data_IF_666341823095
#
_entry.id   IF_666341823095
#
_cell.length_a   1.000
_cell.length_b   1.000
_cell.length_c   1.000
_cell.angle_alpha   90.00
_cell.angle_beta   90.00
_cell.angle_gamma   90.00
#
_symmetry.space_group_name_H-M   'P 1'
#
loop_
_entity.id
_entity.type
_entity.pdbx_description
1 polymer ?
#
# COMPACT_ATOMS: atom_id res chain seq x y z
N UNK A 1 53.41 5.46 13.08
CA UNK A 1 51.77 5.43 13.51
C UNK A 1 51.52 4.96 12.16
N UNK A 2 50.39 3.44 11.85
CA UNK A 2 49.59 3.18 11.41
C UNK A 2 48.50 3.52 11.20
N UNK A 3 47.75 4.46 10.80
CA UNK A 3 46.42 4.30 10.35
C UNK A 3 45.97 3.24 10.33
N UNK A 4 45.08 2.84 10.58
CA UNK A 4 44.03 1.63 10.28
C UNK A 4 42.82 2.29 9.89
N UNK A 5 42.13 1.73 8.91
CA UNK A 5 40.94 2.74 8.07
C UNK A 5 40.18 1.48 9.19
N UNK A 6 38.80 2.61 10.36
CA UNK A 6 38.32 1.95 10.67
C UNK A 6 37.23 2.29 9.99
N UNK A 7 37.00 0.43 9.16
CA UNK A 7 35.64 -0.14 8.21
C UNK A 7 34.88 -0.29 9.41
N UNK A 8 33.35 0.70 8.78
CA UNK A 8 32.31 0.26 9.62
C UNK A 8 31.56 -1.07 9.39
N UNK A 9 31.86 -1.59 10.41
CA UNK A 9 30.72 -3.48 10.71
C UNK A 9 29.40 -2.82 10.71
N UNK A 10 28.82 -3.44 10.23
CA UNK A 10 27.13 -2.99 10.46
C UNK A 10 26.53 -2.34 9.20
N UNK A 11 27.01 -2.42 7.90
CA UNK A 11 25.72 -2.54 6.61
C UNK A 11 25.78 -4.26 6.49
N UNK A 12 24.96 -4.77 7.24
CA UNK A 12 24.84 -5.85 6.99
C UNK A 12 23.68 -6.37 5.82
N UNK A 13 24.20 -6.63 4.55
CA UNK A 13 23.54 -6.23 3.08
C UNK A 13 22.61 -7.31 3.33
N UNK A 14 21.23 -6.79 3.95
CA UNK A 14 19.85 -7.74 3.40
C UNK A 14 19.76 -8.25 2.52
N UNK A 15 20.51 -8.87 1.99
CA UNK A 15 20.13 -9.80 0.37
C UNK A 15 18.68 -9.89 0.30
N UNK A 16 18.13 -9.36 0.30
CA UNK A 16 16.42 -9.86 -0.63
C UNK A 16 17.09 -11.42 -1.36
N UNK A 17 16.35 -12.36 -0.47
CA UNK A 17 16.51 -13.89 -1.42
C UNK A 17 15.73 -14.22 -2.29
N UNK A 18 15.48 -15.03 -3.18
CA UNK A 18 14.69 -15.63 -4.27
C UNK A 18 13.63 -15.39 -3.89
N UNK A 19 12.80 -16.47 -2.82
CA UNK A 19 11.53 -16.18 -2.45
C UNK A 19 11.04 -14.42 -1.94
N UNK A 20 12.17 -14.11 -1.50
CA UNK A 20 11.78 -12.49 -0.56
C UNK A 20 11.60 -11.73 -2.36
N UNK A 21 12.01 -11.67 -3.15
CA UNK A 21 11.81 -11.23 -4.34
C UNK A 21 10.61 -11.84 -5.09
N UNK A 22 10.52 -13.21 -5.42
CA UNK A 22 9.08 -13.64 -5.82
C UNK A 22 7.76 -13.09 -5.24
N UNK A 23 8.17 -12.67 -3.74
CA UNK A 23 7.05 -12.67 -2.65
C UNK A 23 6.92 -11.28 -3.29
N UNK A 24 7.60 -10.22 -3.02
CA UNK A 24 7.61 -8.79 -3.85
C UNK A 24 7.08 -8.73 -5.21
N UNK A 25 7.34 -9.44 -6.04
CA UNK A 25 6.93 -9.59 -7.59
C UNK A 25 5.26 -9.92 -7.78
N UNK A 26 4.92 -10.98 -6.78
CA UNK A 26 3.47 -11.40 -6.63
C UNK A 26 2.69 -10.19 -6.00
N UNK A 27 3.39 -9.00 -5.06
CA UNK A 27 2.12 -7.35 -4.14
C UNK A 27 2.05 -6.86 -5.57
N UNK A 28 3.27 -6.62 -6.35
CA UNK A 28 3.01 -5.63 -7.66
C UNK A 28 2.04 -6.38 -8.82
N UNK A 29 2.02 -7.76 -8.80
CA UNK A 29 0.88 -8.32 -9.79
C UNK A 29 -0.33 -7.63 -9.15
N UNK A 30 -0.79 -8.42 -7.82
CA UNK A 30 -2.06 -8.05 -7.00
C UNK A 30 -2.29 -7.10 -7.16
N UNK A 31 -1.61 -5.83 -6.87
CA UNK A 31 -1.96 -4.22 -6.87
C UNK A 31 -1.99 -3.69 -8.13
N UNK A 32 -1.52 -4.28 -9.06
CA UNK A 32 -1.70 -3.91 -10.30
C UNK A 32 -3.07 -4.44 -10.70
N UNK A 33 -3.26 -5.95 -10.71
CA UNK A 33 -5.08 -5.93 -11.23
C UNK A 33 -5.84 -5.80 -10.28
N UNK A 34 -5.63 -5.24 -9.15
CA UNK A 34 -6.73 -4.55 -7.95
C UNK A 34 -7.15 -2.97 -8.70
N UNK A 35 -5.99 -2.24 -9.41
CA UNK A 35 -5.75 -0.95 -9.59
C UNK A 35 -6.95 -1.43 -10.70
N UNK A 36 -6.89 -2.03 -11.52
CA UNK A 36 -8.14 -1.77 -12.87
C UNK A 36 -9.56 -2.06 -12.08
N UNK A 37 -9.33 -2.29 -10.52
CA UNK A 37 -11.04 -2.48 -10.08
C UNK A 37 -11.83 -1.57 -9.27
N UNK A 38 -10.57 -0.75 -8.47
CA UNK A 38 -10.38 0.07 -7.63
C UNK A 38 -10.69 1.11 -8.52
N UNK A 39 -11.36 1.53 -9.84
CA UNK A 39 -12.59 2.35 -10.35
C UNK A 39 -12.11 3.94 -9.67
N UNK A 40 -11.10 4.39 -10.72
CA UNK A 40 -10.49 5.70 -10.59
C UNK A 40 -10.66 6.14 -12.10
N UNK A 41 -11.41 6.54 -12.32
CA UNK A 41 -11.70 7.36 -13.61
C UNK A 41 -10.67 7.59 -14.31
N UNK A 42 -8.86 7.56 -13.56
CA UNK A 42 -7.85 7.93 -13.83
C UNK A 42 -7.27 6.43 -14.02
N UNK A 43 -6.51 6.00 -15.32
CA UNK A 43 -6.06 4.62 -15.86
C UNK A 43 -4.80 4.03 -14.95
N UNK A 44 -4.48 4.96 -13.35
CA UNK A 44 -3.49 4.79 -12.77
C UNK A 44 -4.08 3.62 -11.84
N UNK A 45 -2.84 2.53 -12.27
CA UNK A 45 -2.97 1.93 -11.13
C UNK A 45 -2.20 1.83 -10.10
N UNK A 46 -2.85 1.20 -8.78
CA UNK A 46 -2.09 1.15 -7.81
C UNK A 46 -0.33 1.11 -7.25
N UNK A 47 0.15 2.25 -6.66
CA UNK A 47 1.64 1.98 -6.66
C UNK A 47 2.18 1.29 -5.06
N UNK A 48 3.39 -0.09 -5.49
CA UNK A 48 3.87 0.15 -4.55
C UNK A 48 4.95 0.32 -4.19
N UNK A 49 5.59 0.95 -2.56
CA UNK A 49 6.36 1.62 -2.18
C UNK A 49 7.11 0.53 -1.32
N UNK A 50 8.18 0.22 -1.54
CA UNK A 50 9.31 -1.14 -0.74
C UNK A 50 9.67 0.30 0.07
N UNK A 51 9.64 0.32 1.54
CA UNK A 51 10.28 0.61 2.52
C UNK A 51 11.10 -0.06 3.81
N UNK A 52 11.68 0.76 4.56
CA UNK A 52 12.25 0.68 5.48
C UNK A 52 11.55 0.63 6.87
N UNK A 53 11.05 1.76 6.70
CA UNK A 53 9.99 2.16 7.70
C UNK A 53 9.48 1.11 8.68
N UNK A 54 9.63 1.48 10.10
CA UNK A 54 8.58 0.17 10.80
C UNK A 54 6.93 0.52 11.16
N UNK A 55 7.06 2.08 10.96
CA UNK A 55 5.55 2.06 11.18
C UNK A 55 4.88 3.15 9.65
N UNK A 56 3.58 2.91 9.94
CA UNK A 56 2.69 3.74 8.74
C UNK A 56 3.12 5.18 9.06
N UNK A 57 3.16 6.02 10.55
CA UNK A 57 3.36 7.02 10.50
C UNK A 57 5.16 7.96 10.15
N UNK A 58 5.97 6.64 10.23
CA UNK A 58 7.27 6.71 9.64
C UNK A 58 7.27 6.76 8.14
N UNK A 59 6.25 5.57 7.23
CA UNK A 59 6.15 5.61 6.11
C UNK A 59 5.81 7.23 5.50
N UNK A 60 4.92 7.81 6.03
CA UNK A 60 4.15 8.71 5.40
C UNK A 60 5.09 9.53 5.81
N UNK A 61 6.11 10.19 6.65
CA UNK A 61 7.15 10.72 6.69
C UNK A 61 8.37 10.88 5.32
N UNK A 62 7.95 9.98 5.37
CA UNK A 62 9.39 9.63 4.49
C UNK A 62 9.43 9.47 3.48
N UNK A 63 7.82 9.06 2.59
CA UNK A 63 7.71 8.51 1.04
C UNK A 63 6.59 9.54 0.73
N UNK A 64 5.52 10.15 1.47
CA UNK A 64 4.72 10.98 0.95
C UNK A 64 4.85 12.64 1.02
N UNK A 65 4.26 13.45 0.08
CA UNK A 65 4.34 14.89 0.17
C UNK A 65 4.33 15.54 1.48
N UNK A 66 5.18 16.47 2.46
CA UNK A 66 5.43 17.26 3.59
C UNK A 66 4.19 17.70 3.85
N UNK A 67 3.46 18.41 2.95
CA UNK A 67 2.11 18.85 2.85
C UNK A 67 0.57 18.16 3.02
N UNK A 68 0.70 16.99 2.49
CA UNK A 68 -0.37 16.10 2.45
C UNK A 68 -1.10 15.42 3.68
N UNK A 69 -1.93 16.05 3.66
CA UNK A 69 -3.12 15.43 5.23
C UNK A 69 -3.21 13.69 4.88
N UNK A 70 -3.14 13.31 6.39
CA UNK A 70 -2.96 11.81 6.24
C UNK A 70 -3.95 11.40 7.38
N UNK A 71 -5.51 10.43 7.43
CA UNK A 71 -6.00 10.09 7.86
C UNK A 71 -6.16 8.84 8.52
N UNK A 72 -6.09 8.19 9.34
CA UNK A 72 -6.19 6.62 9.47
C UNK A 72 -7.09 6.14 8.77
N UNK A 73 -7.38 4.82 8.65
CA UNK A 73 -8.29 4.03 7.96
C UNK A 73 -8.18 2.71 8.48
N UNK A 74 -9.58 2.68 9.29
CA UNK A 74 -9.26 0.80 9.84
C UNK A 74 -9.57 -0.32 8.22
N UNK A 75 -8.59 -1.10 8.64
CA UNK A 75 -8.84 -2.05 7.76
C UNK A 75 -9.88 -2.85 7.20
N UNK A 76 -11.21 -3.32 7.99
CA UNK A 76 -12.57 -3.28 8.49
C UNK A 76 -12.99 -2.47 7.48
N UNK A 77 -12.71 -1.05 7.50
CA UNK A 77 -13.36 0.14 7.11
C UNK A 77 -13.00 0.35 5.51
N UNK A 78 -11.69 -0.10 5.19
CA UNK A 78 -11.23 -0.41 3.74
C UNK A 78 -11.50 -1.72 2.88
N UNK A 79 -11.89 -2.50 3.55
CA UNK A 79 -12.54 -3.70 2.81
C UNK A 79 -13.75 -3.57 2.70
N UNK A 80 -14.46 -2.95 3.35
CA UNK A 80 -15.87 -2.86 3.11
C UNK A 80 -16.38 -1.50 2.50
N UNK A 81 -15.43 -0.44 2.37
CA UNK A 81 -15.93 0.90 1.36
C UNK A 81 -15.08 0.63 -0.01
N UNK A 82 -13.89 0.16 -0.15
CA UNK A 82 -13.08 -0.14 -1.56
C UNK A 82 -13.22 -1.36 -2.37
N UNK A 83 -13.49 -2.41 -1.08
CA UNK A 83 -13.30 -3.62 -1.98
C UNK A 83 -14.50 -4.72 -1.91
N UNK A 84 -15.82 -4.33 -0.91
CA UNK A 84 -16.73 -4.46 -0.84
C UNK A 84 -17.81 -4.45 -1.96
N UNK A 85 -18.39 -3.42 -2.85
CA UNK A 85 -18.50 -3.14 -4.24
C UNK A 85 -18.40 -4.55 -4.94
N UNK A 86 -16.66 -4.54 -5.37
CA UNK A 86 -15.98 -5.42 -6.23
C UNK A 86 -16.48 -7.06 -5.54
N UNK A 87 -16.77 -7.30 -4.29
CA UNK A 87 -17.04 -8.77 -3.75
C UNK A 87 -18.60 -8.96 -3.99
N UNK A 88 -19.04 -8.20 -3.87
CA UNK A 88 -21.12 -8.45 -3.76
C UNK A 88 -21.76 -7.77 -4.64
N UNK A 89 -20.58 -6.76 -5.45
CA UNK A 89 -21.59 -6.45 -6.96
C UNK A 89 -22.22 -7.76 -7.87
N UNK A 90 -23.52 -7.42 -8.49
CA UNK A 90 -23.77 -8.23 -9.47
C UNK A 90 -23.48 -8.42 -11.03
N UNK A 91 -22.93 -7.27 -11.45
CA UNK A 91 -21.96 -6.83 -12.25
C UNK A 91 -20.42 -7.03 -12.29
N UNK A 92 -19.78 -7.39 -11.07
CA UNK A 92 -18.39 -7.00 -10.83
C UNK A 92 -17.86 -8.57 -12.29
N UNK A 93 -17.05 -8.43 -12.57
CA UNK A 93 -16.51 -9.15 -13.61
C UNK A 93 -15.36 -10.45 -12.56
N UNK A 94 -15.78 -11.22 -13.00
CA UNK A 94 -15.33 -12.38 -11.83
C UNK A 94 -13.71 -12.57 -11.68
N UNK A 95 -12.60 -11.88 -13.04
CA UNK A 95 -11.57 -11.66 -12.42
C UNK A 95 -11.38 -10.64 -11.18
N UNK A 96 -12.12 -9.68 -11.45
CA UNK A 96 -11.95 -8.77 -11.04
C UNK A 96 -11.98 -9.05 -9.15
N UNK A 97 -13.55 -9.96 -8.85
CA UNK A 97 -13.80 -10.15 -7.44
C UNK A 97 -12.82 -11.13 -7.31
N UNK A 98 -12.04 -12.05 -8.17
CA UNK A 98 -10.96 -12.70 -7.56
C UNK A 98 -9.77 -11.68 -7.19
N UNK A 99 -9.72 -11.25 -7.92
CA UNK A 99 -8.31 -10.37 -7.25
C UNK A 99 -8.07 -9.59 -6.25
N UNK A 100 -9.58 -9.04 -6.15
CA UNK A 100 -10.18 -8.84 -4.65
C UNK A 100 -9.93 -9.31 -3.75
N UNK A 101 -10.39 -10.85 -3.66
CA UNK A 101 -9.99 -11.85 -2.75
C UNK A 101 -8.88 -12.25 -2.50
N UNK A 102 -7.83 -12.76 -3.53
CA UNK A 102 -6.98 -13.09 -3.48
C UNK A 102 -5.94 -11.65 -2.90
N UNK A 103 -6.22 -9.97 -3.38
CA UNK A 103 -6.15 -9.36 -2.36
C UNK A 103 -5.67 -9.46 -0.84
N UNK A 104 -7.14 -9.30 -0.18
CA UNK A 104 -7.63 -9.97 1.03
C UNK A 104 -6.94 -10.60 1.80
N UNK A 105 -6.54 -12.23 1.17
CA UNK A 105 -6.54 -13.00 1.82
C UNK A 105 -4.76 -13.27 2.16
N UNK A 106 -4.04 -12.11 1.25
CA UNK A 106 -2.64 -11.72 0.96
C UNK A 106 -2.47 -10.80 2.56
N UNK A 107 -2.92 -9.77 2.72
CA UNK A 107 -3.41 -8.67 3.43
C UNK A 107 -3.75 -9.53 4.77
N UNK A 108 -4.66 -9.87 5.13
CA UNK A 108 -5.15 -10.59 6.36
C UNK A 108 -3.91 -10.73 7.67
N UNK A 109 -3.30 -11.66 7.22
CA UNK A 109 -2.05 -12.16 7.88
C UNK A 109 -0.96 -10.99 8.72
N UNK A 110 -1.50 -10.26 7.74
CA UNK A 110 -0.34 -9.10 7.87
C UNK A 110 -0.66 -7.56 8.55
N UNK A 111 -1.80 -7.73 8.98
CA UNK A 111 -2.90 -6.81 10.00
C UNK A 111 -2.41 -5.40 9.63
N UNK A 112 -3.10 -5.12 8.60
CA UNK A 112 -2.33 -4.09 7.88
C UNK A 112 -3.33 -2.42 8.41
N UNK A 113 -2.34 -1.28 8.08
CA UNK A 113 -2.75 -0.56 8.80
C UNK A 113 -3.37 0.66 7.52
N UNK A 114 -4.52 0.60 7.49
CA UNK A 114 -4.83 1.78 6.28
C UNK A 114 -4.79 3.38 6.85
N UNK A 115 -4.88 3.80 5.82
CA UNK A 115 -5.07 5.25 5.68
C UNK A 115 -5.66 5.81 4.53
N UNK A 116 -6.00 7.19 4.40
CA UNK A 116 -6.41 8.08 3.41
C UNK A 116 -5.05 9.30 3.60
N UNK A 117 -4.91 9.77 2.36
CA UNK A 117 -4.39 10.46 2.24
C UNK A 117 -4.45 11.22 1.02
N UNK A 118 -4.28 12.86 0.86
CA UNK A 118 -4.79 13.65 0.11
C UNK A 118 -4.07 14.99 0.22
N UNK A 119 -3.70 15.34 -0.70
CA UNK A 119 -3.35 17.24 -0.45
C UNK A 119 -4.12 18.19 0.37
N UNK A 120 -3.12 19.51 0.88
CA UNK A 120 -3.79 19.89 1.85
C UNK A 120 -5.03 20.30 2.73
N UNK A 121 -5.53 20.83 1.56
CA UNK A 121 -7.15 20.45 1.60
C UNK A 121 -8.23 19.50 1.87
N UNK A 122 -7.54 18.01 1.70
CA UNK A 122 -8.00 17.00 1.82
C UNK A 122 -9.06 16.56 3.00
N UNK A 123 -10.76 16.55 3.07
CA UNK A 123 -11.47 16.15 4.18
C UNK A 123 -11.49 14.84 3.86
N UNK A 124 -11.44 13.77 4.46
CA UNK A 124 -12.00 12.63 4.17
C UNK A 124 -13.72 12.36 4.61
N UNK A 125 -14.16 13.55 5.43
CA UNK A 125 -15.91 14.03 5.58
C UNK A 125 -16.41 14.44 4.75
N UNK A 126 -15.84 14.91 3.94
CA UNK A 126 -16.61 15.92 2.73
C UNK A 126 -16.86 15.10 2.20
N UNK A 127 -18.25 15.27 1.38
CA UNK A 127 -19.22 14.42 0.17
C UNK A 127 -18.00 14.69 -1.09
N UNK A 128 -17.49 15.78 -0.90
CA UNK A 128 -17.05 15.63 -2.21
C UNK A 128 -15.77 15.38 -1.73
N UNK A 129 -14.95 14.21 -2.34
CA UNK A 129 -13.39 14.44 -1.09
C UNK A 129 -12.64 14.86 -2.31
N UNK A 130 -12.71 15.08 -3.95
CA UNK A 130 -11.97 15.14 -4.70
C UNK A 130 -10.61 14.06 -5.26
N UNK A 131 -9.55 14.36 -5.37
CA UNK A 131 -8.29 13.24 -5.99
C UNK A 131 -7.77 13.38 -3.92
N UNK A 132 -7.75 11.72 -4.25
CA UNK A 132 -7.08 11.52 -2.92
C UNK A 132 -6.36 10.28 -3.02
N UNK A 133 -5.67 9.46 -1.66
CA UNK A 133 -5.04 8.30 -2.01
C UNK A 133 -6.08 7.46 -0.92
N UNK A 134 -5.95 5.77 -1.22
CA UNK A 134 -6.53 4.98 -0.34
C UNK A 134 -5.15 4.28 0.10
N UNK A 135 -4.81 4.11 0.98
CA UNK A 135 -2.99 3.32 1.64
C UNK A 135 -3.70 2.18 2.24
N UNK A 136 -2.81 1.39 2.17
CA UNK A 136 -2.28 0.17 2.99
C UNK A 136 -0.97 0.40 3.54
N UNK A 137 -0.59 0.27 4.77
CA UNK A 137 1.02 -0.30 5.15
C UNK A 137 0.73 -1.53 5.27
N UNK A 138 2.05 -2.23 5.27
CA UNK A 138 1.72 -4.02 5.72
C UNK A 138 3.65 -3.76 5.65
N UNK A 139 3.54 -4.56 6.85
CA UNK A 139 4.41 -5.39 7.58
C UNK A 139 4.86 -6.82 7.29
N UNK A 140 5.10 -6.12 5.85
CA UNK A 140 5.87 -7.41 4.94
C UNK A 140 6.82 -8.23 5.04
N UNK A 141 7.75 -7.33 6.06
CA UNK A 141 9.53 -7.93 5.86
C UNK A 141 9.80 -9.29 6.27
N UNK A 142 8.85 -10.17 6.99
CA UNK A 142 9.18 -11.18 6.85
C UNK A 142 9.28 -11.98 5.72
N UNK A 143 8.34 -11.64 4.61
CA UNK A 143 8.15 -12.44 3.51
C UNK A 143 9.17 -11.90 2.34
N UNK A 144 9.20 -10.78 2.15
CA UNK A 144 9.70 -9.63 1.18
C UNK A 144 10.54 -8.99 1.34
N UNK A 145 11.44 -9.09 2.91
CA UNK A 145 12.84 -8.73 2.96
C UNK A 145 12.25 -6.87 3.51
N UNK A 146 10.90 -6.33 3.02
CA UNK A 146 10.97 -4.88 3.55
C UNK A 146 9.11 -5.12 3.54
N UNK A 147 9.28 -3.43 4.45
CA UNK A 147 7.59 -3.22 4.41
C UNK A 147 7.26 -2.60 3.54
N UNK A 148 5.82 -2.49 3.35
CA UNK A 148 5.21 -2.09 1.79
C UNK A 148 4.22 -0.86 2.03
N UNK A 149 4.57 0.26 1.76
CA UNK A 149 3.32 1.14 1.33
C UNK A 149 2.70 0.71 0.10
N UNK A 150 1.42 0.64 0.33
CA UNK A 150 0.74 0.29 -0.80
C UNK A 150 -0.39 1.70 -1.11
N UNK A 151 -0.63 2.35 -2.06
CA UNK A 151 -1.73 3.30 -2.75
C UNK A 151 -2.73 3.29 -4.03
N UNK A 152 -3.84 3.59 -3.62
CA UNK A 152 -4.66 3.57 -4.97
C UNK A 152 -5.40 5.15 -5.25
N UNK A 153 -5.05 5.75 -6.48
CA UNK A 153 -5.66 6.94 -7.00
C UNK A 153 -7.06 6.69 -6.77
N UNK A 154 -7.46 7.71 -6.31
CA UNK A 154 -9.51 7.57 -6.22
C UNK A 154 -10.02 9.17 -6.19
N UNK A 155 -10.40 9.31 -7.04
CA UNK A 155 -11.70 10.46 -7.47
C UNK A 155 -13.00 10.06 -6.94
N UNK A 156 -13.29 11.28 -6.16
CA UNK A 156 -15.05 11.32 -6.17
C UNK A 156 -14.95 12.35 -5.52
N UNK A 157 -16.35 12.65 -6.64
CA UNK A 157 -17.49 13.93 -6.90
C UNK A 157 -18.34 13.98 -6.53
#
# INVERSE_FOLDING_TARGET
MRDTPIVPRHLGKNRMNEHQFRALLDWFARVSALGDALGSESTDSGVVLITAAESVGEAVRTLLPRDWSTHPLAWRRFEAEFLGPLLAGPQTPPHLAQAARTFLTSCDPLEPEGLLVGPPEFDPGAPDRGGFHVGLFLHARPQTGWNLLILFPRVET
#
